data_IF_014370225421
#
_entry.id   IF_014370225421
#
_cell.length_a   1.000
_cell.length_b   1.000
_cell.length_c   1.000
_cell.angle_alpha   90.00
_cell.angle_beta   90.00
_cell.angle_gamma   90.00
#
_symmetry.space_group_name_H-M   'P 1'
#
loop_
_entity.id
_entity.type
_entity.pdbx_description
1 polymer ?
#
# COMPACT_ATOMS: atom_id res chain seq x y z
N UNK A 1 8.21 -35.23 -12.89
CA UNK A 1 8.47 -33.84 -12.32
C UNK A 1 6.88 -33.51 -12.74
N UNK A 2 6.61 -33.08 -10.81
CA UNK A 2 5.57 -32.56 -11.08
C UNK A 2 5.68 -31.25 -10.53
N UNK A 3 4.79 -30.68 -11.44
CA UNK A 3 5.17 -28.55 -11.71
C UNK A 3 4.13 -28.33 -10.07
N UNK A 4 4.83 -27.71 -9.45
CA UNK A 4 3.72 -27.03 -8.51
C UNK A 4 2.76 -26.30 -9.32
N UNK A 5 1.05 -26.62 -8.56
CA UNK A 5 -0.14 -25.29 -9.07
C UNK A 5 0.39 -24.61 -7.85
N UNK A 6 -0.09 -23.03 -8.54
CA UNK A 6 -0.05 -21.75 -8.61
C UNK A 6 -0.14 -21.68 -6.86
N UNK A 7 -1.59 -22.06 -6.60
CA UNK A 7 -1.87 -22.55 -4.97
C UNK A 7 -0.79 -22.89 -4.25
N UNK A 8 -0.52 -23.83 -4.33
CA UNK A 8 0.95 -24.38 -3.09
C UNK A 8 1.56 -22.92 -3.22
N UNK A 9 2.20 -21.92 -4.10
CA UNK A 9 2.95 -21.17 -4.17
C UNK A 9 2.60 -20.09 -2.61
N UNK A 10 1.20 -19.85 -2.86
CA UNK A 10 0.86 -18.66 -1.80
C UNK A 10 1.01 -19.54 -0.67
N UNK A 11 1.97 -19.18 0.33
CA UNK A 11 1.84 -19.45 1.70
C UNK A 11 2.01 -18.59 2.66
N UNK A 12 1.12 -18.29 3.49
CA UNK A 12 0.59 -17.31 4.74
C UNK A 12 2.16 -16.71 5.35
N UNK A 13 3.53 -17.25 5.06
CA UNK A 13 4.27 -16.36 5.06
C UNK A 13 4.90 -15.00 4.69
N UNK A 14 3.81 -15.23 3.51
CA UNK A 14 4.13 -14.33 2.75
C UNK A 14 3.16 -12.64 3.03
N UNK A 15 2.77 -12.59 3.99
CA UNK A 15 2.09 -11.25 4.95
C UNK A 15 3.08 -10.46 5.20
N UNK A 16 3.86 -11.34 6.13
CA UNK A 16 4.64 -10.56 7.35
C UNK A 16 5.71 -9.96 6.60
N UNK A 17 6.34 -10.73 5.26
CA UNK A 17 7.14 -10.12 4.48
C UNK A 17 6.88 -8.98 3.55
N UNK A 18 5.31 -9.49 3.23
CA UNK A 18 5.04 -7.84 2.39
C UNK A 18 4.74 -6.53 3.23
N UNK A 19 4.50 -6.84 4.39
CA UNK A 19 4.58 -5.67 5.29
C UNK A 19 5.75 -4.98 5.70
N UNK A 20 6.96 -5.78 5.73
CA UNK A 20 8.11 -5.34 5.87
C UNK A 20 8.71 -4.91 4.24
N UNK A 21 8.29 -5.40 3.24
CA UNK A 21 8.90 -4.64 2.10
C UNK A 21 8.19 -3.87 2.00
N UNK A 22 6.92 -3.22 2.07
CA UNK A 22 6.45 -2.05 2.08
C UNK A 22 7.07 -0.70 2.86
N UNK A 23 7.43 -0.90 4.33
CA UNK A 23 8.05 -0.52 5.18
C UNK A 23 9.37 0.00 4.59
N UNK A 24 9.67 -1.26 4.40
CA UNK A 24 11.25 -0.82 3.38
C UNK A 24 11.40 -0.08 2.08
N UNK A 25 10.14 0.02 1.65
CA UNK A 25 10.15 0.91 0.63
C UNK A 25 9.83 2.33 0.78
N UNK A 26 8.93 2.77 2.12
CA UNK A 26 8.85 3.79 2.08
C UNK A 26 10.21 4.68 2.55
N UNK A 27 10.85 3.65 3.43
CA UNK A 27 11.78 4.29 3.82
C UNK A 27 13.04 4.63 3.19
N UNK A 28 13.30 3.73 1.91
CA UNK A 28 13.98 4.58 1.10
C UNK A 28 13.77 5.02 0.16
N UNK A 29 12.26 6.03 0.25
CA UNK A 29 12.12 7.19 -0.24
C UNK A 29 13.07 8.00 -0.39
N UNK A 30 12.78 9.29 -1.08
CA UNK A 30 13.99 10.47 -0.83
C UNK A 30 12.98 11.45 0.06
N UNK A 31 13.40 12.18 0.78
CA UNK A 31 12.64 12.99 1.70
C UNK A 31 11.84 14.46 0.61
N UNK A 32 12.64 14.08 -0.50
CA UNK A 32 11.34 15.03 -1.76
C UNK A 32 10.76 14.61 -2.11
N UNK A 33 10.18 13.13 -2.36
CA UNK A 33 9.31 12.46 -2.41
C UNK A 33 8.18 11.88 -1.46
N UNK A 34 8.90 12.28 -0.15
CA UNK A 34 8.02 11.54 1.05
C UNK A 34 7.34 12.53 1.23
N UNK A 35 5.61 12.13 1.45
CA UNK A 35 4.96 12.67 2.30
C UNK A 35 5.25 12.90 3.80
N UNK A 36 5.19 14.13 3.97
CA UNK A 36 5.94 14.42 6.06
C UNK A 36 5.01 13.36 6.81
N UNK A 37 5.04 13.21 7.91
CA UNK A 37 3.98 12.13 8.89
C UNK A 37 2.77 13.03 8.92
N UNK A 38 2.05 14.47 9.26
CA UNK A 38 1.24 14.51 9.43
C UNK A 38 0.45 14.10 8.39
N UNK A 39 0.86 14.00 7.18
CA UNK A 39 -0.11 14.04 5.52
C UNK A 39 -0.02 12.48 5.39
N UNK A 40 0.99 12.04 5.55
CA UNK A 40 0.98 10.42 5.26
C UNK A 40 0.02 9.83 6.50
N UNK A 41 -0.39 10.24 7.92
CA UNK A 41 -1.22 9.54 8.55
C UNK A 41 -2.70 9.90 8.67
N UNK A 42 -2.88 11.36 7.95
CA UNK A 42 -3.84 12.34 7.51
C UNK A 42 -4.42 10.93 6.61
N UNK A 43 -3.70 10.93 5.38
CA UNK A 43 -3.85 9.95 4.18
C UNK A 43 -4.56 8.29 4.22
N UNK A 44 -3.55 7.91 5.29
CA UNK A 44 -3.63 6.69 5.74
C UNK A 44 -5.70 6.38 6.30
N UNK A 45 -5.51 7.30 6.88
CA UNK A 45 -6.91 7.38 8.54
C UNK A 45 -7.91 7.26 7.00
N UNK A 46 -7.99 8.01 5.95
CA UNK A 46 -9.21 8.10 5.25
C UNK A 46 -9.10 6.95 4.42
N UNK A 47 -8.31 6.37 3.99
CA UNK A 47 -7.63 5.20 3.34
C UNK A 47 -8.55 3.70 3.95
N UNK A 48 -8.09 4.11 5.50
CA UNK A 48 -8.85 3.22 6.48
C UNK A 48 -10.22 2.85 6.60
N UNK A 49 -10.86 4.27 6.31
CA UNK A 49 -11.98 4.50 6.17
C UNK A 49 -12.65 4.42 5.17
N UNK A 50 -12.11 4.11 4.18
CA UNK A 50 -12.67 3.75 2.82
C UNK A 50 -13.26 2.11 2.19
N UNK A 51 -14.26 2.15 1.54
CA UNK A 51 -14.59 0.89 1.87
C UNK A 51 -14.08 -0.17 0.73
N UNK A 52 -13.28 0.78 -0.24
CA UNK A 52 -12.21 0.19 -1.33
C UNK A 52 -10.92 0.05 -1.02
N UNK A 53 -10.48 -0.06 0.59
CA UNK A 53 -9.65 -0.65 1.21
C UNK A 53 -9.96 -1.81 1.67
N UNK A 54 -9.15 -3.02 1.37
CA UNK A 54 -9.04 -4.42 1.58
C UNK A 54 -7.54 -4.71 2.01
N UNK A 55 -7.56 -5.35 3.18
CA UNK A 55 -6.29 -5.82 3.61
C UNK A 55 -5.28 -4.90 3.22
N UNK A 56 -4.96 -3.57 3.67
CA UNK A 56 -4.30 -2.64 2.83
C UNK A 56 -3.83 -2.47 1.85
N UNK A 57 -4.49 -2.85 0.57
CA UNK A 57 -4.77 -2.62 -1.11
C UNK A 57 -5.70 -1.56 -0.75
N UNK A 58 -5.30 -0.58 -2.00
CA UNK A 58 -6.83 -0.22 -2.94
C UNK A 58 -7.27 -0.93 -3.82
N UNK A 59 -8.85 -1.25 -3.79
CA UNK A 59 -9.20 -2.00 -4.62
C UNK A 59 -9.38 -1.26 -6.00
N UNK A 60 -9.22 0.09 -5.86
CA UNK A 60 -9.56 1.09 -7.27
C UNK A 60 -8.14 0.77 -8.28
N UNK A 61 -7.14 0.60 -7.38
CA UNK A 61 -6.26 1.45 -8.07
C UNK A 61 -4.98 -0.49 -7.69
N UNK A 62 -5.21 -1.16 -7.65
CA UNK A 62 -4.48 -2.03 -6.60
C UNK A 62 -3.41 -2.06 -5.92
N UNK A 63 -2.78 -0.91 -5.33
CA UNK A 63 -1.45 -0.21 -4.71
C UNK A 63 -2.08 -0.68 -3.54
N UNK A 64 -0.49 -0.76 -2.69
CA UNK A 64 -0.69 -0.67 -1.37
C UNK A 64 -1.01 0.56 -0.54
N UNK A 65 -1.43 1.13 0.14
CA UNK A 65 -2.59 2.39 0.79
C UNK A 65 -1.01 3.50 0.94
N UNK A 66 -0.43 2.35 2.14
CA UNK A 66 0.68 2.87 2.68
C UNK A 66 1.72 3.12 2.08
N UNK A 67 2.42 2.73 0.78
CA UNK A 67 2.94 3.04 -0.07
C UNK A 67 2.78 4.26 -0.90
N UNK A 68 1.63 4.19 -1.69
CA UNK A 68 1.05 5.28 -2.22
C UNK A 68 0.35 6.69 -0.96
N UNK A 69 0.39 6.35 -0.53
CA UNK A 69 0.05 7.42 1.30
C UNK A 69 1.46 8.21 1.14
N UNK A 70 2.43 7.58 1.33
CA UNK A 70 3.74 7.65 1.61
C UNK A 70 4.64 8.69 0.46
N UNK A 71 3.88 8.84 -0.85
CA UNK A 71 4.37 9.76 -1.77
C UNK A 71 3.47 10.60 -1.58
N UNK A 72 4.76 11.79 -1.69
CA UNK A 72 4.13 13.05 -1.68
C UNK A 72 3.38 14.22 -2.95
N UNK A 73 3.83 13.78 -3.94
CA UNK A 73 3.11 13.87 -5.08
C UNK A 73 1.86 12.84 -5.83
N UNK A 74 2.02 12.06 -4.83
CA UNK A 74 0.51 11.02 -4.90
C UNK A 74 -0.74 11.32 -4.58
N UNK A 75 -2.04 10.99 -5.32
CA UNK A 75 -3.22 11.60 -5.02
C UNK A 75 -4.23 10.03 -5.04
N UNK A 76 -5.17 10.03 -4.36
CA UNK A 76 -5.95 9.48 -4.25
C UNK A 76 -6.79 8.62 -5.38
N UNK A 77 -6.95 7.50 -6.21
CA UNK A 77 -6.90 6.75 -7.74
C UNK A 77 -8.69 7.03 -7.27
N UNK A 78 -8.98 7.40 -6.19
CA UNK A 78 -11.13 7.18 -6.42
C UNK A 78 -11.32 8.61 -7.10
N UNK A 79 -12.22 8.72 -8.02
CA UNK A 79 -13.03 9.43 -8.35
C UNK A 79 -13.48 10.79 -7.87
N UNK A 80 -13.94 10.65 -6.34
CA UNK A 80 -14.40 11.16 -5.78
C UNK A 80 -12.87 12.41 -5.17
N UNK A 81 -11.72 11.34 -5.29
CA UNK A 81 -10.26 12.32 -4.35
C UNK A 81 -10.45 11.86 -3.30
N UNK A 82 -10.77 11.67 -2.67
CA UNK A 82 -10.66 10.80 -0.79
C UNK A 82 -9.71 12.06 -0.18
N UNK A 83 -8.35 12.70 -1.20
CA UNK A 83 -7.13 13.07 -0.58
C UNK A 83 -6.42 13.41 -1.91
#
# INVERSE_FOLDING_TARGET
MEQPCRTCLFNSIERDQIEKNIKEYIESLSPDEKAGERLYNNRLRLCFECPNCFDGLCRICGCFVRARAAKLRSYCPDPAKRW
#
